data_IF_488630266175
#
_entry.id   IF_488630266175
#
_cell.length_a   1.000
_cell.length_b   1.000
_cell.length_c   1.000
_cell.angle_alpha   90.00
_cell.angle_beta   90.00
_cell.angle_gamma   90.00
#
_symmetry.space_group_name_H-M   'P 1'
#
loop_
_entity.id
_entity.type
_entity.pdbx_description
1 polymer ?
#
# COMPACT_ATOMS: atom_id res chain seq x y z
N UNK A 1 -13.30 1.29 -9.60
CA UNK A 1 -13.00 0.19 -8.74
C UNK A 1 -14.31 -0.17 -8.65
N UNK A 2 -15.55 0.12 -8.95
CA UNK A 2 -17.05 -0.25 -8.93
C UNK A 2 -17.25 -1.94 -9.74
N UNK A 3 -16.22 -1.90 -10.29
CA UNK A 3 -15.89 -3.34 -11.28
C UNK A 3 -15.52 -4.76 -10.40
N UNK A 4 -14.62 -3.97 -9.88
CA UNK A 4 -13.74 -5.35 -8.88
C UNK A 4 -15.01 -6.22 -7.89
N UNK A 5 -14.64 -7.31 -7.59
CA UNK A 5 -15.15 -8.18 -6.94
C UNK A 5 -14.76 -7.68 -5.40
N UNK A 6 -15.04 -6.94 -4.92
CA UNK A 6 -15.35 -6.05 -3.66
C UNK A 6 -15.83 -7.45 -2.40
N UNK A 7 -16.76 -8.47 -2.80
CA UNK A 7 -16.98 -9.32 -2.03
C UNK A 7 -16.05 -10.53 -1.95
N UNK A 8 -15.52 -10.80 -3.16
CA UNK A 8 -14.14 -12.03 -2.73
C UNK A 8 -12.90 -11.51 -2.27
N UNK A 9 -12.67 -10.28 -2.19
CA UNK A 9 -11.77 -9.33 -1.54
C UNK A 9 -11.71 -9.55 0.02
N UNK A 10 -12.98 -8.92 0.31
CA UNK A 10 -13.59 -8.61 1.55
C UNK A 10 -12.84 -10.43 2.13
N UNK A 11 -12.64 -11.57 1.53
CA UNK A 11 -13.42 -12.54 2.24
C UNK A 11 -11.39 -12.91 1.81
N UNK A 12 -11.21 -13.02 0.81
CA UNK A 12 -9.80 -12.99 1.34
C UNK A 12 -8.96 -12.43 1.94
N UNK A 13 -9.09 -11.12 2.63
CA UNK A 13 -8.59 -10.05 3.41
C UNK A 13 -9.00 -10.93 4.92
N UNK A 14 -10.28 -11.37 4.95
CA UNK A 14 -10.74 -12.34 6.11
C UNK A 14 -9.96 -13.13 6.46
N UNK A 15 -9.80 -14.06 5.43
CA UNK A 15 -8.87 -15.76 6.09
C UNK A 15 -7.82 -15.70 5.75
N UNK A 16 -6.63 -14.36 5.18
CA UNK A 16 -5.62 -14.36 5.05
C UNK A 16 -4.72 -13.16 5.15
N UNK A 17 -5.34 -12.11 5.35
CA UNK A 17 -5.17 -10.86 5.52
C UNK A 17 -4.64 -9.90 4.20
N UNK A 18 -4.77 -10.64 3.26
CA UNK A 18 -4.17 -9.66 1.93
C UNK A 18 -5.34 -10.55 0.75
N UNK A 19 -5.52 -9.25 -0.52
CA UNK A 19 -6.01 -9.87 -1.47
C UNK A 19 -5.48 -8.74 -2.56
N UNK A 20 -5.25 -9.48 -3.65
CA UNK A 20 -5.27 -8.95 -4.96
C UNK A 20 -6.54 -8.74 -5.45
N UNK A 21 -6.82 -7.21 -6.06
CA UNK A 21 -7.68 -6.28 -6.27
C UNK A 21 -8.41 -7.04 -7.75
N UNK A 22 -7.60 -7.37 -8.57
CA UNK A 22 -7.81 -7.40 -10.16
C UNK A 22 -6.99 -5.80 -10.62
N UNK A 23 -7.13 -5.86 -11.95
CA UNK A 23 -6.66 -5.06 -12.64
C UNK A 23 -7.22 -3.71 -11.99
N UNK A 24 -6.47 -2.78 -12.02
CA UNK A 24 -6.96 -1.07 -11.49
C UNK A 24 -6.31 -0.23 -12.58
N UNK A 25 -4.36 -0.11 -13.65
CA UNK A 25 -4.54 0.44 -14.19
C UNK A 25 -3.72 -0.18 -15.31
N UNK A 26 -3.83 0.74 -16.28
CA UNK A 26 -2.88 0.00 -17.67
C UNK A 26 -2.09 0.17 -17.56
N UNK A 27 -1.35 -0.44 -18.61
CA UNK A 27 0.22 -0.13 -18.40
C UNK A 27 0.49 1.10 -19.04
N UNK A 28 0.47 2.07 -19.98
CA UNK A 28 1.05 3.49 -20.20
C UNK A 28 0.94 4.33 -18.50
N UNK A 29 -0.42 3.84 -17.97
CA UNK A 29 -0.48 4.66 -16.25
C UNK A 29 0.65 4.00 -15.83
N UNK A 30 0.81 2.90 -15.18
CA UNK A 30 1.88 1.93 -14.48
C UNK A 30 3.51 2.98 -15.30
N UNK A 31 3.47 3.11 -16.45
CA UNK A 31 4.60 3.31 -17.13
C UNK A 31 4.97 4.78 -16.62
N UNK A 32 3.27 5.77 -16.47
CA UNK A 32 3.56 6.98 -16.04
C UNK A 32 4.05 7.25 -14.96
N UNK A 33 3.43 6.88 -13.57
CA UNK A 33 4.36 6.61 -12.52
C UNK A 33 5.28 5.75 -12.28
N UNK A 34 5.97 5.02 -12.90
CA UNK A 34 7.07 4.76 -12.79
C UNK A 34 8.07 5.45 -12.95
N UNK A 35 8.39 6.08 -13.98
CA UNK A 35 9.04 6.99 -14.96
C UNK A 35 8.91 8.83 -13.64
N UNK A 36 7.98 8.52 -12.77
CA UNK A 36 8.11 9.70 -11.68
C UNK A 36 9.12 9.48 -10.81
N UNK A 37 10.16 8.66 -10.77
CA UNK A 37 11.11 8.30 -9.31
C UNK A 37 12.26 8.94 -10.03
N UNK A 38 12.15 9.24 -11.47
CA UNK A 38 13.48 9.76 -11.94
C UNK A 38 13.61 11.61 -11.84
N UNK A 39 12.59 12.33 -11.46
CA UNK A 39 11.81 13.66 -11.05
C UNK A 39 11.86 13.86 -9.77
N UNK A 40 13.23 14.34 -9.08
CA UNK A 40 13.17 14.62 -7.92
C UNK A 40 12.71 15.60 -7.26
N UNK A 41 11.88 16.40 -8.08
CA UNK A 41 10.82 17.61 -7.59
C UNK A 41 9.57 17.20 -7.00
N UNK A 42 9.28 15.64 -7.50
CA UNK A 42 8.06 15.19 -6.75
C UNK A 42 8.14 14.62 -5.56
N UNK A 43 9.32 14.18 -5.10
CA UNK A 43 9.42 14.02 -3.63
C UNK A 43 10.28 14.63 -2.81
N UNK A 44 9.24 14.91 -1.44
CA UNK A 44 9.91 15.26 -0.46
C UNK A 44 10.86 14.84 0.70
N UNK A 45 11.17 13.27 0.46
CA UNK A 45 12.20 12.69 0.43
C UNK A 45 12.63 11.32 -0.19
N UNK A 46 14.01 10.61 -0.35
CA UNK A 46 13.91 9.72 -0.58
C UNK A 46 14.85 8.77 0.48
N UNK A 47 14.58 7.83 0.68
CA UNK A 47 15.36 6.72 1.42
C UNK A 47 16.13 5.46 0.69
N UNK A 48 17.08 5.25 1.19
CA UNK A 48 18.25 4.22 0.74
C UNK A 48 18.80 3.60 1.93
N UNK A 49 17.72 2.42 1.42
CA UNK A 49 17.08 1.21 2.17
C UNK A 49 18.05 0.86 3.21
N UNK A 50 19.14 0.36 2.24
CA UNK A 50 20.50 0.26 3.22
C UNK A 50 21.16 0.84 4.10
N UNK A 51 21.05 2.21 4.10
CA UNK A 51 21.87 3.05 5.25
C UNK A 51 20.57 2.71 6.77
N UNK A 52 19.37 2.43 6.58
CA UNK A 52 18.56 2.22 7.76
C UNK A 52 18.54 0.67 8.18
N UNK A 53 18.81 -0.48 7.68
CA UNK A 53 18.93 -1.98 7.89
C UNK A 53 17.34 -2.55 7.29
N UNK A 54 16.87 -1.41 6.00
CA UNK A 54 15.97 -2.29 5.77
C UNK A 54 15.51 -3.05 4.85
N UNK A 55 16.68 -3.17 4.55
CA UNK A 55 17.05 -4.75 3.38
C UNK A 55 18.06 -3.72 2.04
N UNK A 56 17.95 -3.83 0.89
CA UNK A 56 18.14 -3.10 -0.30
C UNK A 56 17.22 -2.90 -0.72
N UNK A 57 17.45 -1.33 -1.78
CA UNK A 57 16.75 -0.60 -2.89
C UNK A 57 16.40 0.90 -2.64
N UNK A 58 15.42 1.76 -3.14
CA UNK A 58 14.89 2.82 -3.02
C UNK A 58 13.77 2.53 -2.51
N UNK A 59 13.33 3.56 -2.03
CA UNK A 59 11.83 4.57 -2.10
C UNK A 59 11.43 5.70 -1.64
N UNK A 60 10.56 6.48 -2.41
CA UNK A 60 10.47 7.97 -2.28
C UNK A 60 9.43 8.31 -1.80
N UNK A 61 9.11 9.26 -0.72
CA UNK A 61 7.68 9.59 -0.62
C UNK A 61 7.37 10.80 -1.29
N UNK A 62 6.11 10.64 -2.26
CA UNK A 62 5.81 12.23 -2.86
C UNK A 62 5.44 13.09 -2.52
N UNK A 63 6.02 14.61 -2.88
CA UNK A 63 5.51 15.94 -2.34
C UNK A 63 4.05 16.04 -2.58
N UNK A 64 3.94 17.41 -1.91
CA UNK A 64 2.14 17.95 -2.49
C UNK A 64 2.62 19.07 -3.66
N UNK A 65 1.65 18.93 -4.71
CA UNK A 65 1.11 18.23 -5.05
C UNK A 65 1.17 16.58 -5.46
N UNK A 66 0.02 15.82 -4.85
CA UNK A 66 0.42 14.58 -5.30
C UNK A 66 0.25 14.44 -6.82
N UNK A 67 0.72 13.26 -7.34
CA UNK A 67 0.10 13.09 -8.72
C UNK A 67 -1.35 12.49 -8.48
N UNK A 68 -2.18 12.97 -9.46
CA UNK A 68 -3.82 13.15 -9.86
C UNK A 68 -3.83 11.60 -10.07
N UNK A 69 -3.59 10.91 -10.32
CA UNK A 69 -3.86 9.16 -10.23
C UNK A 69 -3.53 8.82 -8.95
N UNK A 70 -2.46 9.32 -8.33
CA UNK A 70 -2.24 8.58 -7.11
C UNK A 70 -3.56 9.27 -5.86
N UNK A 71 -3.61 10.40 -5.77
CA UNK A 71 -4.99 10.93 -4.75
C UNK A 71 -6.31 10.58 -5.30
N UNK A 72 -6.49 10.19 -6.73
CA UNK A 72 -7.59 9.44 -7.04
C UNK A 72 -7.76 7.74 -6.80
N UNK A 73 -6.55 7.32 -6.70
CA UNK A 73 -6.98 6.23 -6.37
C UNK A 73 -6.96 5.87 -4.86
N UNK A 74 -6.57 6.75 -4.14
CA UNK A 74 -6.32 7.34 -2.49
C UNK A 74 -7.79 7.44 -1.93
N UNK A 75 -8.46 8.47 -2.61
CA UNK A 75 -9.73 8.88 -2.56
C UNK A 75 -10.96 7.34 -3.04
N UNK A 76 -10.44 6.80 -4.10
CA UNK A 76 -11.64 5.93 -4.80
C UNK A 76 -11.78 4.45 -3.65
N UNK A 77 -10.09 4.19 -3.27
CA UNK A 77 -10.39 3.08 -2.47
C UNK A 77 -10.64 3.17 -0.79
N UNK A 78 -10.67 4.41 -0.60
CA UNK A 78 -11.53 4.78 0.97
C UNK A 78 -13.16 4.05 1.20
N UNK A 79 -14.33 4.56 0.10
CA UNK A 79 -15.62 3.83 0.30
C UNK A 79 -15.57 2.63 0.66
N UNK A 80 -14.43 1.77 -0.39
CA UNK A 80 -14.77 0.10 0.04
C UNK A 80 -13.69 -0.61 0.93
N UNK A 81 -12.34 0.01 1.58
CA UNK A 81 -12.24 -0.22 2.50
C UNK A 81 -12.25 -0.48 3.61
N UNK A 82 -12.76 1.07 4.49
CA UNK A 82 -13.61 1.71 5.24
C UNK A 82 -14.84 0.87 6.26
N UNK A 83 -15.38 -0.11 5.13
CA UNK A 83 -16.29 -0.74 5.93
C UNK A 83 -15.32 -2.36 6.57
N UNK A 84 -14.49 -2.59 5.71
CA UNK A 84 -13.73 -3.72 6.52
C UNK A 84 -13.07 -3.64 7.50
N UNK A 85 -12.44 -2.02 7.17
CA UNK A 85 -11.94 -1.72 8.70
C UNK A 85 -12.28 -1.59 9.79
N UNK A 86 -14.09 -1.36 9.44
CA UNK A 86 -14.60 -0.90 10.75
C UNK A 86 -15.14 -2.24 11.00
N UNK A 87 -15.09 -3.49 10.41
CA UNK A 87 -15.92 -4.57 10.22
C UNK A 87 -14.75 -5.45 11.96
N UNK A 88 -13.66 -5.14 10.99
CA UNK A 88 -12.39 -6.06 11.85
C UNK A 88 -12.03 -5.01 13.12
N UNK A 89 -12.65 -3.93 13.24
CA UNK A 89 -12.36 -3.46 14.75
C UNK A 89 -13.71 -3.70 15.66
N UNK A 90 -14.73 -3.46 15.19
CA UNK A 90 -15.96 -4.55 15.50
C UNK A 90 -15.31 -5.85 16.38
N UNK A 91 -14.77 -6.57 15.75
CA UNK A 91 -14.45 -7.94 16.14
C UNK A 91 -13.88 -8.20 16.66
N UNK A 92 -12.80 -7.38 16.96
CA UNK A 92 -11.68 -7.42 17.54
C UNK A 92 -12.14 -6.57 18.67
N UNK A 93 -13.22 -5.86 19.16
CA UNK A 93 -13.41 -5.21 19.94
C UNK A 93 -12.43 -3.88 20.27
N UNK A 94 -12.24 -3.24 19.02
CA UNK A 94 -11.26 -1.99 19.12
C UNK A 94 -12.14 -0.92 18.45
N UNK A 95 -12.03 0.43 19.16
CA UNK A 95 -12.26 1.91 18.42
C UNK A 95 -12.19 1.43 16.65
N UNK A 96 -12.81 2.38 15.99
CA UNK A 96 -13.04 2.67 14.41
C UNK A 96 -13.07 3.84 14.59
N UNK A 97 -11.99 4.84 14.98
CA UNK A 97 -12.31 6.20 15.04
C UNK A 97 -12.50 7.18 13.50
N UNK A 98 -12.04 5.83 12.36
CA UNK A 98 -12.33 6.27 10.84
C UNK A 98 -13.12 7.49 10.75
N UNK A 99 -13.18 8.31 9.93
CA UNK A 99 -14.64 8.93 9.23
C UNK A 99 -15.34 8.28 8.18
N UNK A 100 -16.19 9.07 7.68
CA UNK A 100 -17.05 8.25 6.49
C UNK A 100 -16.60 8.66 5.10
N UNK A 101 -16.05 10.03 5.31
CA UNK A 101 -15.19 10.54 4.07
C UNK A 101 -13.57 10.52 4.31
N UNK A 102 -13.56 10.44 3.20
CA UNK A 102 -11.43 10.61 2.95
C UNK A 102 -10.88 12.16 3.35
N UNK A 103 -11.87 13.16 2.86
CA UNK A 103 -10.94 14.20 2.98
C UNK A 103 -11.34 14.46 4.49
N UNK A 104 -12.26 14.16 5.30
CA UNK A 104 -12.11 14.28 6.62
C UNK A 104 -11.23 13.33 7.31
N UNK A 105 -11.12 12.48 7.17
CA UNK A 105 -9.61 11.49 7.80
C UNK A 105 -8.02 11.73 7.58
N UNK A 106 -8.22 12.69 6.10
CA UNK A 106 -6.70 13.40 6.04
C UNK A 106 -6.55 14.60 6.99
N UNK A 107 -7.91 15.92 7.08
CA UNK A 107 -8.35 16.83 7.83
C UNK A 107 -8.08 16.44 9.55
N UNK A 108 -8.30 14.89 10.07
CA UNK A 108 -8.20 14.50 11.24
C UNK A 108 -6.22 14.28 11.41
N UNK A 109 -5.90 13.88 10.34
CA UNK A 109 -4.21 13.48 10.65
C UNK A 109 -3.49 14.80 10.89
N UNK A 110 -4.17 15.97 10.06
CA UNK A 110 -3.23 17.27 10.17
C UNK A 110 -3.40 17.95 11.09
N UNK A 111 -4.89 17.89 11.50
CA UNK A 111 -5.25 18.62 13.17
C UNK A 111 -4.20 17.54 14.26
N UNK A 112 -3.96 16.51 13.72
CA UNK A 112 -2.99 15.65 15.12
C UNK A 112 -1.39 15.51 14.74
N UNK A 113 -1.01 17.22 13.73
CA UNK A 113 -0.13 17.07 12.95
C UNK A 113 0.57 16.05 11.71
N UNK A 114 -0.22 15.15 11.23
CA UNK A 114 0.39 14.12 10.44
C UNK A 114 0.37 14.78 9.07
N UNK A 115 1.12 15.74 8.88
CA UNK A 115 1.01 16.84 7.84
C UNK A 115 1.39 16.27 6.27
N UNK A 116 2.20 15.39 6.73
CA UNK A 116 3.02 15.09 5.59
C UNK A 116 2.13 13.86 4.69
N UNK A 117 2.29 14.00 3.19
CA UNK A 117 2.02 12.81 2.60
C UNK A 117 2.92 11.67 2.95
N UNK A 118 1.90 10.15 3.04
CA UNK A 118 2.51 8.91 3.22
C UNK A 118 2.61 8.10 1.45
N UNK A 119 1.68 8.56 0.72
CA UNK A 119 2.02 7.93 -0.72
C UNK A 119 4.05 7.70 -1.18
N UNK A 120 4.14 6.98 -1.87
CA UNK A 120 5.76 6.02 -1.82
C UNK A 120 5.35 5.39 -2.87
N UNK A 121 7.01 5.54 -3.82
CA UNK A 121 7.68 5.05 -4.87
C UNK A 121 8.19 4.37 -4.42
N UNK A 122 8.44 2.85 -4.41
CA UNK A 122 9.55 2.16 -4.56
C UNK A 122 10.52 1.66 -6.31
N UNK A 123 11.52 1.15 -5.40
CA UNK A 123 12.43 0.66 -6.99
C UNK A 123 13.38 -0.38 -6.03
N UNK A 124 13.34 -1.44 -7.00
CA UNK A 124 14.12 -2.34 -6.20
C UNK A 124 15.57 -2.36 -7.82
N UNK A 125 16.35 -2.84 -7.41
CA UNK A 125 17.16 -3.78 -8.66
C UNK A 125 17.54 -5.18 -8.33
N UNK A 126 18.42 -5.85 -9.48
CA UNK A 126 18.90 -7.15 -8.60
C UNK A 126 19.53 -7.49 -7.41
N UNK A 127 18.84 -8.27 -6.47
CA UNK A 127 18.93 -9.02 -5.45
C UNK A 127 18.84 -7.58 -4.32
N UNK A 128 18.23 -6.76 -4.95
CA UNK A 128 17.57 -5.85 -3.61
C UNK A 128 16.26 -6.61 -2.57
N UNK A 129 16.19 -6.27 -1.96
CA UNK A 129 14.91 -6.89 -0.71
C UNK A 129 14.46 -6.20 0.07
N UNK A 130 12.92 -6.13 0.76
CA UNK A 130 12.55 -5.27 1.73
C UNK A 130 12.85 -6.35 2.68
N UNK A 131 12.79 -5.84 3.72
CA UNK A 131 13.01 -6.98 5.37
C UNK A 131 11.13 -6.64 5.90
N UNK A 132 11.20 -7.90 6.48
CA UNK A 132 9.70 -7.91 7.18
C UNK A 132 9.69 -6.79 8.35
N UNK A 133 8.43 -6.15 8.18
CA UNK A 133 7.91 -4.70 8.56
C UNK A 133 6.90 -4.38 8.94
N UNK A 134 6.46 -3.62 9.75
CA UNK A 134 5.06 -3.45 9.72
C UNK A 134 5.03 -1.70 9.70
N UNK A 135 4.38 -1.45 8.21
CA UNK A 135 4.52 0.21 7.85
C UNK A 135 3.37 0.88 8.42
N UNK A 136 3.86 2.14 9.38
CA UNK A 136 3.07 2.92 10.06
C UNK A 136 3.33 4.15 10.19
N UNK A 137 2.93 5.01 10.56
CA UNK A 137 3.18 6.82 10.31
C UNK A 137 2.21 7.32 11.09
N UNK A 138 2.79 7.78 11.92
CA UNK A 138 1.81 9.06 13.00
C UNK A 138 1.38 7.64 13.68
N UNK A 139 0.59 8.60 15.00
CA UNK A 139 -0.49 8.00 15.88
C UNK A 139 -1.97 7.72 15.64
N UNK A 140 -2.19 8.59 14.28
CA UNK A 140 -3.97 8.15 13.21
C UNK A 140 -3.39 7.05 12.41
N UNK A 141 -3.46 5.98 12.06
CA UNK A 141 -3.24 4.95 11.63
C UNK A 141 -4.51 4.11 10.82
N UNK A 142 -4.59 3.94 9.41
CA UNK A 142 -5.35 3.30 8.65
C UNK A 142 -5.31 1.92 8.73
N UNK A 143 -6.24 0.49 9.12
CA UNK A 143 -4.96 -0.71 9.34
C UNK A 143 -4.98 -1.14 7.76
N UNK A 144 -5.65 -0.67 6.79
CA UNK A 144 -5.53 -1.66 5.55
C UNK A 144 -4.84 -0.72 4.90
N UNK A 145 -3.64 -1.28 3.71
CA UNK A 145 -2.64 -0.56 2.47
C UNK A 145 -3.06 -1.02 1.78
N UNK A 146 -2.72 -0.80 0.22
CA UNK A 146 -2.54 -1.09 -0.68
C UNK A 146 -1.47 -0.80 -1.48
N UNK A 147 -0.77 -1.93 -2.05
CA UNK A 147 0.45 -2.04 -2.98
C UNK A 147 0.02 -2.18 -4.47
N UNK A 148 0.47 -1.36 -5.76
CA UNK A 148 0.27 -1.38 -6.68
C UNK A 148 1.30 -2.08 -7.35
N UNK A 149 1.20 -3.00 -8.57
CA UNK A 149 2.82 -3.40 -9.09
C UNK A 149 2.52 -2.48 -10.50
N UNK A 150 4.09 -2.35 -10.61
CA UNK A 150 4.07 -1.22 -11.77
C UNK A 150 4.63 -1.57 -13.27
N UNK A 151 5.38 -3.39 -12.40
CA UNK A 151 6.36 -3.50 -13.51
C UNK A 151 5.69 -4.91 -13.71
N UNK A 152 6.08 -6.05 -14.84
CA UNK A 152 5.33 -6.82 -15.00
C UNK A 152 6.21 -8.00 -14.61
N UNK A 153 5.91 -8.77 -13.67
CA UNK A 153 6.44 -10.32 -13.17
C UNK A 153 6.76 -11.22 -14.23
N UNK A 154 7.97 -11.72 -14.58
CA UNK A 154 8.36 -12.90 -15.75
C UNK A 154 8.76 -12.09 -16.50
N UNK A 155 8.34 -10.98 -16.77
CA UNK A 155 8.76 -10.20 -18.24
C UNK A 155 9.91 -9.12 -17.95
N UNK A 156 9.59 -8.16 -17.10
CA UNK A 156 10.99 -7.12 -16.22
C UNK A 156 11.28 -7.88 -15.05
N UNK A 157 11.13 -8.29 -14.62
CA UNK A 157 12.07 -8.93 -13.24
C UNK A 157 11.49 -10.58 -13.16
N UNK A 158 12.17 -11.08 -12.37
CA UNK A 158 12.02 -12.69 -11.74
C UNK A 158 12.33 -12.42 -10.02
N UNK A 159 11.71 -13.41 -9.60
CA UNK A 159 11.35 -13.12 -7.68
C UNK A 159 10.76 -11.64 -7.70
N UNK A 160 11.19 -11.40 -6.52
CA UNK A 160 10.65 -9.91 -6.02
C UNK A 160 9.24 -10.06 -5.27
N UNK A 161 8.53 -11.10 -5.30
CA UNK A 161 7.18 -11.32 -4.72
C UNK A 161 6.77 -10.93 -3.29
N UNK A 162 5.90 -10.52 -2.87
CA UNK A 162 5.25 -9.60 -1.63
C UNK A 162 5.25 -10.69 -0.86
N UNK A 163 5.64 -10.80 0.55
CA UNK A 163 5.35 -11.55 1.71
C UNK A 163 4.72 -10.90 2.86
N UNK A 164 3.22 -11.30 3.03
CA UNK A 164 2.61 -11.00 4.59
C UNK A 164 2.65 -12.27 5.15
N UNK A 165 2.57 -11.83 6.55
CA UNK A 165 2.86 -12.84 7.66
C UNK A 165 2.11 -12.79 8.86
N UNK A 166 1.26 -13.76 9.34
CA UNK A 166 0.30 -13.46 10.15
C UNK A 166 1.09 -14.26 11.51
N UNK A 167 1.40 -13.50 12.65
CA UNK A 167 1.54 -13.89 13.79
C UNK A 167 0.81 -14.49 14.21
N UNK A 168 0.79 -15.94 14.45
CA UNK A 168 -0.06 -16.83 15.54
C UNK A 168 0.27 -16.98 16.93
N UNK A 169 -0.39 -16.70 18.17
CA UNK A 169 0.70 -16.89 19.07
C UNK A 169 0.44 -17.98 19.49
N UNK A 170 1.53 -18.65 20.07
CA UNK A 170 2.07 -20.66 20.15
C UNK A 170 1.65 -20.69 19.16
N UNK A 171 2.19 -20.71 17.57
CA UNK A 171 2.16 -21.67 16.86
C UNK A 171 3.39 -21.00 15.62
N UNK A 172 3.75 -21.84 14.44
CA UNK A 172 4.50 -21.13 13.27
C UNK A 172 3.71 -20.41 12.84
N UNK A 173 4.69 -19.28 12.45
CA UNK A 173 3.86 -17.99 11.73
C UNK A 173 3.36 -18.55 10.46
N UNK A 174 2.33 -18.34 9.30
CA UNK A 174 1.80 -18.56 8.16
C UNK A 174 2.89 -17.31 7.19
N UNK A 175 3.00 -17.72 6.24
CA UNK A 175 3.76 -16.58 5.17
C UNK A 175 2.87 -16.76 3.99
N UNK A 176 2.12 -15.56 3.59
CA UNK A 176 1.72 -15.76 2.00
C UNK A 176 2.27 -14.77 1.09
N UNK A 177 2.67 -15.67 -0.18
CA UNK A 177 3.81 -14.78 -0.99
C UNK A 177 2.22 -14.54 -2.51
N UNK A 178 2.68 -13.13 -2.86
CA UNK A 178 1.45 -12.88 -3.80
C UNK A 178 2.75 -11.98 -5.29
N UNK A 179 2.30 -12.85 -6.25
CA UNK A 179 3.24 -11.91 -7.32
C UNK A 179 2.10 -10.51 -7.79
N UNK A 180 2.49 -9.58 -7.91
CA UNK A 180 1.25 -8.24 -8.54
C UNK A 180 1.96 -8.02 -9.48
N UNK A 181 0.19 -8.33 -10.33
CA UNK A 181 0.59 -7.83 -12.07
C UNK A 181 0.69 -6.76 -11.56
N UNK A 182 1.38 -6.33 -13.10
CA UNK A 182 1.20 -4.62 -13.74
C UNK A 182 -0.09 -4.30 -13.20
N UNK A 183 -0.58 -3.36 -12.80
CA UNK A 183 -1.62 -2.54 -12.84
C UNK A 183 -2.45 -3.22 -11.67
N UNK A 184 -2.39 -4.20 -11.29
CA UNK A 184 -2.94 -4.53 -10.09
C UNK A 184 -2.99 -4.16 -8.88
N UNK A 185 -3.57 -4.17 -7.77
CA UNK A 185 -3.30 -4.03 -6.03
C UNK A 185 -2.95 -5.11 -5.31
N UNK A 186 -2.35 -5.28 -4.52
CA UNK A 186 -2.34 -5.98 -3.03
C UNK A 186 -2.86 -5.52 -2.01
#
# INVERSE_FOLDING_TARGET
MEALDWTAIRQRLDDVGSSLTGPLLGAEECKAIAELFADDRRFRSTIDMSRYRFGQGRYRYFDRPLPELVADLRAAFWPHLLPIARAWAERLGRRAPWPDRFDEWIELCHDAGQTRPTPLLLRYGAGDWNALHRDLYGDLVFPLQVVIGLDRPGVDYTGGEFVTVEQRPRAQTRATTSAIAQGEGL
#
